data_IF_080941483447
#
_entry.id   IF_080941483447
#
_cell.length_a   1.000
_cell.length_b   1.000
_cell.length_c   1.000
_cell.angle_alpha   90.00
_cell.angle_beta   90.00
_cell.angle_gamma   90.00
#
_symmetry.space_group_name_H-M   'P 1'
#
loop_
_entity.id
_entity.type
_entity.pdbx_description
1 polymer ?
#
# COMPACT_ATOMS: atom_id res chain seq x y z
N UNK A 1 -24.24 -2.75 -21.17
CA UNK A 1 -22.99 -1.80 -21.48
C UNK A 1 -22.44 -2.19 -20.36
N UNK A 2 -21.10 -3.03 -19.47
CA UNK A 2 -20.31 -3.50 -20.45
C UNK A 2 -19.64 -4.80 -20.04
N UNK A 3 -19.35 -5.94 -21.10
CA UNK A 3 -19.11 -7.37 -20.78
C UNK A 3 -17.64 -7.42 -20.20
N UNK A 4 -17.11 -8.41 -19.45
CA UNK A 4 -15.54 -9.25 -19.45
C UNK A 4 -15.22 -9.08 -18.05
N UNK A 5 -14.80 -9.93 -18.01
CA UNK A 5 -14.42 -11.12 -17.55
C UNK A 5 -12.25 -10.71 -17.29
N UNK A 6 -12.34 -11.29 -15.95
CA UNK A 6 -10.82 -11.31 -15.76
C UNK A 6 -10.82 -12.43 -15.23
N UNK A 7 -10.21 -12.99 -15.92
CA UNK A 7 -10.54 -15.19 -15.97
C UNK A 7 -8.60 -14.76 -16.02
N UNK A 8 -8.45 -15.69 -14.17
CA UNK A 8 -6.79 -15.91 -14.30
C UNK A 8 -5.70 -15.29 -14.20
N UNK A 9 -5.38 -14.76 -12.58
CA UNK A 9 -4.40 -14.85 -11.91
C UNK A 9 -4.76 -15.15 -10.19
N UNK A 10 -4.51 -16.18 -10.14
CA UNK A 10 -4.42 -16.17 -8.70
C UNK A 10 -3.25 -16.29 -8.09
N UNK A 11 -3.01 -14.84 -7.52
CA UNK A 11 -2.00 -14.07 -7.09
C UNK A 11 -2.64 -14.01 -5.51
N UNK A 12 -2.15 -15.05 -4.43
CA UNK A 12 -3.12 -15.47 -3.66
C UNK A 12 -3.58 -14.14 -2.68
N UNK A 13 -4.78 -14.04 -1.63
CA UNK A 13 -5.64 -13.27 -1.14
C UNK A 13 -5.00 -13.32 0.29
N UNK A 14 -3.58 -12.86 0.08
CA UNK A 14 -2.85 -13.01 1.49
C UNK A 14 -2.85 -11.37 1.42
N UNK A 15 -2.98 -11.16 2.94
CA UNK A 15 -2.69 -10.62 3.82
C UNK A 15 -1.23 -9.50 3.78
N UNK A 16 -0.42 -10.14 2.88
CA UNK A 16 1.04 -10.03 3.61
C UNK A 16 0.99 -8.71 2.85
N UNK A 17 1.36 -7.60 3.43
CA UNK A 17 1.60 -6.03 3.10
C UNK A 17 2.72 -5.92 2.49
N UNK A 18 3.90 -6.51 2.31
CA UNK A 18 5.06 -6.59 2.10
C UNK A 18 6.25 -5.98 3.10
N UNK A 19 7.01 -5.61 2.90
CA UNK A 19 8.03 -4.54 3.41
C UNK A 19 8.29 -3.53 3.94
N UNK A 20 8.54 -3.00 4.98
CA UNK A 20 8.74 -1.60 5.09
C UNK A 20 9.79 -0.58 4.21
N UNK A 21 9.49 0.25 3.63
CA UNK A 21 10.25 0.91 2.75
C UNK A 21 10.14 2.40 3.16
N UNK A 22 11.19 2.95 2.48
CA UNK A 22 11.83 4.63 2.58
C UNK A 22 10.78 5.71 1.91
N UNK A 23 9.65 5.01 1.41
CA UNK A 23 9.00 5.71 0.82
C UNK A 23 7.42 5.42 1.60
N UNK A 24 6.68 6.94 2.54
CA UNK A 24 5.86 7.05 3.29
C UNK A 24 4.37 6.50 2.86
N UNK A 25 4.22 7.07 1.69
CA UNK A 25 2.84 6.35 1.02
C UNK A 25 3.31 4.39 0.92
N UNK A 26 4.06 4.16 0.48
CA UNK A 26 3.74 2.82 0.53
C UNK A 26 4.10 2.14 2.16
N UNK A 27 4.59 2.65 3.04
CA UNK A 27 3.97 2.25 4.12
C UNK A 27 2.56 2.61 4.48
N UNK A 28 2.15 3.61 4.54
CA UNK A 28 0.57 3.53 4.34
C UNK A 28 -0.08 2.30 3.61
N UNK A 29 0.16 2.46 2.44
CA UNK A 29 -0.11 1.18 1.66
C UNK A 29 -0.38 0.08 2.65
N UNK A 30 0.92 -0.43 2.88
CA UNK A 30 0.85 -1.68 3.88
C UNK A 30 -0.29 -1.99 5.14
N UNK A 31 -0.34 -0.59 5.57
CA UNK A 31 -1.56 -0.56 6.70
C UNK A 31 -3.09 -0.91 6.10
N UNK A 32 -3.05 -0.13 4.67
CA UNK A 32 -3.97 0.00 4.11
C UNK A 32 -4.64 -1.61 4.09
N UNK A 33 -3.30 -2.15 2.86
CA UNK A 33 -4.21 -3.57 2.59
C UNK A 33 -3.85 -4.54 3.55
N UNK A 34 -3.32 -4.19 5.07
CA UNK A 34 -4.11 -4.84 6.22
C UNK A 34 -5.49 -4.84 6.73
N UNK A 35 -5.89 -3.48 6.64
CA UNK A 35 -7.34 -3.55 6.63
C UNK A 35 -8.50 -3.88 5.85
N UNK A 36 -8.11 -3.78 4.13
CA UNK A 36 -8.28 -4.00 3.34
C UNK A 36 -7.83 -5.77 2.66
N UNK A 37 -7.99 -6.49 3.73
CA UNK A 37 -7.46 -8.31 3.26
C UNK A 37 -7.91 -8.76 2.20
N UNK A 38 -7.91 -9.04 1.16
CA UNK A 38 -8.60 -9.36 -0.31
C UNK A 38 -8.40 -8.93 -1.38
N UNK A 39 -8.35 -7.65 -1.04
CA UNK A 39 -8.04 -6.60 -2.45
C UNK A 39 -7.01 -6.89 -3.22
N UNK A 40 -7.16 -6.82 -4.47
CA UNK A 40 -6.02 -7.31 -5.37
C UNK A 40 -4.99 -5.99 -5.33
N UNK A 41 -3.54 -6.45 -5.67
CA UNK A 41 -2.28 -5.14 -4.97
C UNK A 41 -2.58 -3.87 -5.95
N UNK A 42 -3.69 -3.76 -7.31
CA UNK A 42 -3.97 -2.50 -8.26
C UNK A 42 -4.90 -1.85 -7.87
N UNK A 43 -6.15 -2.33 -6.64
CA UNK A 43 -7.10 -1.65 -5.79
C UNK A 43 -6.58 -1.63 -4.80
N UNK A 44 -5.42 -1.99 -4.00
CA UNK A 44 -5.36 -1.49 -3.16
C UNK A 44 -4.58 -0.33 -3.11
N UNK A 45 -3.69 -0.09 -4.60
CA UNK A 45 -2.59 1.16 -5.06
C UNK A 45 -3.96 2.09 -5.23
N UNK A 46 -4.76 2.18 -5.85
CA UNK A 46 -6.36 3.04 -6.36
C UNK A 46 -7.03 3.40 -5.25
N UNK A 47 -7.64 2.40 -4.47
CA UNK A 47 -8.05 2.81 -3.49
C UNK A 47 -6.99 3.87 -2.16
N UNK A 48 -5.96 3.28 -2.02
CA UNK A 48 -5.40 3.65 -1.38
C UNK A 48 -4.43 5.11 -1.54
N UNK A 49 -4.40 5.62 -2.90
CA UNK A 49 -3.64 6.35 -3.36
C UNK A 49 -4.94 7.33 -2.70
N UNK A 50 -6.76 7.42 -3.21
CA UNK A 50 -7.63 8.05 -2.55
C UNK A 50 -7.51 8.52 -1.19
N UNK A 51 -7.02 7.33 -0.55
CA UNK A 51 -7.43 7.36 1.10
C UNK A 51 -5.79 8.47 1.74
N UNK A 52 -4.88 8.07 0.88
CA UNK A 52 -3.85 9.00 1.11
C UNK A 52 -4.17 10.31 1.14
N UNK A 53 -4.30 10.58 -0.37
CA UNK A 53 -4.82 11.92 -0.47
C UNK A 53 -5.91 13.12 0.36
N UNK A 54 -6.39 12.09 1.49
CA UNK A 54 -7.58 12.61 1.81
C UNK A 54 -6.66 12.91 3.45
N UNK A 55 -5.71 11.83 3.98
CA UNK A 55 -5.27 12.26 5.14
C UNK A 55 -4.36 13.77 5.59
N UNK A 56 -4.95 14.19 6.68
CA UNK A 56 -4.30 15.43 7.14
C UNK A 56 -2.64 15.14 7.10
N UNK A 57 -1.96 16.41 7.57
CA UNK A 57 -0.80 16.25 7.27
C UNK A 57 0.14 15.56 9.06
N UNK A 58 -0.76 15.93 9.94
CA UNK A 58 -0.57 15.01 11.25
C UNK A 58 -0.75 13.28 11.07
N UNK A 59 -1.78 13.16 10.20
CA UNK A 59 -2.03 11.60 10.11
C UNK A 59 -0.75 11.00 8.98
N UNK A 60 -0.32 11.83 8.14
CA UNK A 60 0.75 11.52 7.29
C UNK A 60 2.29 11.28 8.67
N UNK A 61 2.20 12.14 9.08
CA UNK A 61 3.89 12.61 9.93
C UNK A 61 3.96 10.88 10.47
N UNK A 62 3.44 10.26 11.13
CA UNK A 62 3.94 8.79 11.37
C UNK A 62 4.45 8.34 10.17
N UNK A 63 4.15 7.96 9.22
CA UNK A 63 4.59 7.27 8.18
C UNK A 63 6.29 7.86 7.53
N UNK A 64 5.58 9.36 7.54
CA UNK A 64 7.44 10.27 7.10
C UNK A 64 8.10 9.75 7.99
N UNK A 65 7.59 10.08 8.97
CA UNK A 65 8.77 9.85 10.19
C UNK A 65 9.90 8.19 10.21
N UNK A 66 8.62 7.37 9.67
CA UNK A 66 8.78 5.94 9.58
C UNK A 66 10.48 5.79 9.02
N UNK A 67 9.58 6.21 7.44
CA UNK A 67 10.53 6.17 6.48
C UNK A 67 11.16 6.89 6.22
N UNK A 68 11.57 8.35 7.41
CA UNK A 68 12.76 9.08 7.11
C UNK A 68 13.75 8.26 7.72
N UNK A 69 13.78 7.98 8.95
CA UNK A 69 14.32 7.15 10.25
C UNK A 69 14.77 5.55 9.41
N UNK A 70 14.28 4.97 8.32
CA UNK A 70 14.40 3.77 8.16
C UNK A 70 15.51 3.33 7.15
N UNK A 71 16.80 2.49 7.30
CA UNK A 71 18.08 2.67 6.94
C UNK A 71 18.29 2.69 5.29
N UNK A 72 19.33 3.47 4.93
CA UNK A 72 19.46 2.69 3.71
C UNK A 72 19.73 1.54 3.35
N UNK A 73 19.22 1.06 2.95
CA UNK A 73 19.92 -0.47 2.40
C UNK A 73 21.34 -0.15 1.31
N UNK A 74 22.49 -0.37 1.93
CA UNK A 74 23.68 -0.59 1.12
C UNK A 74 23.19 -1.64 -0.17
N UNK A 75 22.73 -1.24 -1.28
CA UNK A 75 23.01 -1.98 -2.25
C UNK A 75 24.11 -2.81 -2.76
N UNK A 76 24.58 -4.27 -2.95
CA UNK A 76 25.93 -5.08 -2.60
C UNK A 76 25.73 -4.78 -4.00
#
# INVERSE_FOLDING_TARGET
MDSQRDSKRSGGRSCNPGRRSRNPYINFLRDFRRSHCGLRPVEVIRQGAQAWGRLTEEQRLPYIRESFYHPLRRRP
#
